data_IF_660350372912
#
_entry.id   IF_660350372912
#
_cell.length_a   1.000
_cell.length_b   1.000
_cell.length_c   1.000
_cell.angle_alpha   90.00
_cell.angle_beta   90.00
_cell.angle_gamma   90.00
#
_symmetry.space_group_name_H-M   'P 1'
#
loop_
_entity.id
_entity.type
_entity.pdbx_description
1 polymer ?
#
# COMPACT_ATOMS: atom_id res chain seq x y z
N UNK A 1 -14.59 18.10 4.48
CA UNK A 1 -13.57 17.13 4.71
C UNK A 1 -14.28 15.43 4.83
N UNK A 2 -13.74 15.02 3.91
CA UNK A 2 -14.60 13.19 4.13
C UNK A 2 -13.48 12.40 4.99
N UNK A 3 -13.63 11.36 5.47
CA UNK A 3 -12.94 10.68 5.93
C UNK A 3 -13.31 9.16 5.74
N UNK A 4 -11.98 8.16 4.66
CA UNK A 4 -12.69 7.13 4.06
C UNK A 4 -11.60 5.93 4.64
N UNK A 5 -12.32 4.57 4.78
CA UNK A 5 -11.92 3.73 5.25
C UNK A 5 -11.67 2.86 4.41
N UNK A 6 -10.69 1.75 4.00
CA UNK A 6 -10.79 0.44 2.91
C UNK A 6 -9.88 -0.30 3.15
N UNK A 7 -10.86 -1.69 3.15
CA UNK A 7 -9.98 -2.58 3.67
C UNK A 7 -9.72 -3.72 2.46
N UNK A 8 -8.79 -4.44 2.48
CA UNK A 8 -7.76 -5.69 1.64
C UNK A 8 -7.69 -5.26 0.49
N UNK A 9 -7.13 -3.97 -0.22
CA UNK A 9 -6.93 -3.82 -1.51
C UNK A 9 -6.22 -4.55 -2.25
N UNK A 10 -4.86 -5.24 -1.34
CA UNK A 10 -4.42 -7.08 -1.97
C UNK A 10 -3.90 -6.63 -3.60
N UNK A 11 -2.94 -5.54 -3.90
CA UNK A 11 -3.12 -5.39 -5.41
C UNK A 11 -3.90 -5.02 -6.04
N UNK A 12 -5.24 -4.70 -6.32
CA UNK A 12 -6.15 -4.54 -7.03
C UNK A 12 -6.58 -2.97 -7.24
N UNK A 13 -5.93 -2.60 -7.82
CA UNK A 13 -5.35 -0.72 -8.20
C UNK A 13 -6.38 -0.44 -8.86
N UNK A 14 -6.69 -1.14 -9.82
CA UNK A 14 -7.54 -0.71 -11.27
C UNK A 14 -9.01 -0.20 -10.28
N UNK A 15 -9.55 -1.10 -8.99
CA UNK A 15 -11.12 -1.40 -8.43
C UNK A 15 -11.18 -0.02 -7.62
N UNK A 16 -9.66 0.09 -6.90
CA UNK A 16 -9.21 1.10 -5.96
C UNK A 16 -9.32 2.47 -6.47
N UNK A 17 -8.91 2.72 -7.59
CA UNK A 17 -9.05 4.13 -8.52
C UNK A 17 -10.46 4.19 -8.84
N UNK A 18 -11.09 3.57 -9.16
CA UNK A 18 -12.18 3.20 -9.27
C UNK A 18 -13.15 3.79 -8.05
N UNK A 19 -13.16 2.82 -7.31
CA UNK A 19 -13.84 3.47 -5.85
C UNK A 19 -13.53 5.00 -5.39
N UNK A 20 -12.40 5.26 -5.86
CA UNK A 20 -11.98 7.01 -5.48
C UNK A 20 -12.77 7.98 -5.81
N UNK A 21 -12.67 7.39 -7.21
CA UNK A 21 -13.50 8.16 -8.47
C UNK A 21 -14.79 8.45 -8.30
N UNK A 22 -15.27 7.29 -7.84
CA UNK A 22 -16.92 7.13 -7.39
C UNK A 22 -17.58 7.47 -6.58
N UNK A 23 -16.72 7.50 -4.98
CA UNK A 23 -17.13 8.46 -4.03
C UNK A 23 -16.14 10.20 -4.50
N UNK A 24 -15.93 10.26 -5.31
CA UNK A 24 -15.43 12.15 -5.78
C UNK A 24 -14.20 12.08 -4.74
N UNK A 25 -13.57 11.40 -4.62
CA UNK A 25 -12.29 11.62 -3.21
C UNK A 25 -11.39 12.64 -3.98
N UNK A 26 -10.70 13.15 -3.00
CA UNK A 26 -9.97 14.63 -3.34
C UNK A 26 -8.64 14.30 -2.23
N UNK A 27 -8.17 14.22 -3.01
CA UNK A 27 -6.34 14.67 -2.17
C UNK A 27 -6.37 15.64 -1.41
N UNK A 28 -6.86 16.52 -1.94
CA UNK A 28 -6.51 18.07 -1.20
C UNK A 28 -7.33 18.43 -0.21
N UNK A 29 -8.65 17.28 -0.07
CA UNK A 29 -9.55 18.08 1.33
C UNK A 29 -10.15 16.44 2.14
N UNK A 30 -9.72 15.81 1.20
CA UNK A 30 -10.11 14.01 2.14
C UNK A 30 -9.09 13.21 2.48
N UNK A 31 -9.33 12.16 3.72
CA UNK A 31 -8.20 11.06 4.06
C UNK A 31 -8.96 9.51 3.62
N UNK A 32 -7.82 9.01 3.39
CA UNK A 32 -8.04 7.66 3.22
C UNK A 32 -7.16 7.05 4.00
N UNK A 33 -7.90 6.04 5.04
CA UNK A 33 -7.32 4.95 5.63
C UNK A 33 -7.96 3.94 5.12
N UNK A 34 -6.45 3.03 5.26
CA UNK A 34 -6.31 1.78 4.84
C UNK A 34 -5.58 1.13 5.81
N UNK A 35 -6.61 -0.42 5.99
CA UNK A 35 -6.57 -1.48 7.22
C UNK A 35 -5.31 -2.14 6.51
N UNK A 36 -4.44 -2.16 5.92
CA UNK A 36 -3.43 -3.04 5.59
C UNK A 36 -3.82 -4.03 4.58
N UNK A 37 -2.52 -4.65 4.63
CA UNK A 37 -2.68 -5.71 2.85
C UNK A 37 -2.80 -5.13 2.17
N UNK A 38 -1.66 -4.26 1.61
CA UNK A 38 -2.10 -3.21 0.30
C UNK A 38 -1.71 -3.74 -0.79
N UNK A 39 -0.61 -4.91 -1.07
CA UNK A 39 -0.36 -5.58 -1.42
C UNK A 39 -0.44 -7.00 -1.36
N UNK A 40 0.04 -7.91 -2.90
CA UNK A 40 0.18 -9.63 -2.80
C UNK A 40 -1.04 -9.86 -2.95
N UNK A 41 -1.02 -11.07 -4.02
CA UNK A 41 -2.84 -11.61 -4.57
C UNK A 41 -2.98 -11.03 -5.71
N UNK A 42 -3.46 -9.66 -5.41
CA UNK A 42 -4.20 -8.96 -6.81
C UNK A 42 -2.58 -8.69 -7.85
N UNK A 43 -2.89 -8.53 -8.94
CA UNK A 43 -1.78 -7.99 -10.26
C UNK A 43 -1.06 -6.88 -10.09
N UNK A 44 -1.94 -5.54 -9.30
CA UNK A 44 -1.23 -4.40 -9.65
C UNK A 44 -0.75 -3.93 -8.17
N UNK A 45 0.39 -4.75 -7.38
CA UNK A 45 0.52 -4.32 -5.94
C UNK A 45 1.56 -2.99 -6.19
N UNK A 46 2.61 -2.96 -7.35
CA UNK A 46 3.23 -1.89 -7.38
C UNK A 46 2.97 -0.68 -7.50
N UNK A 47 1.75 -0.75 -8.55
CA UNK A 47 1.08 0.67 -8.89
C UNK A 47 0.01 1.29 -7.54
N UNK A 48 -0.49 0.03 -6.48
CA UNK A 48 -1.28 0.29 -5.29
C UNK A 48 -0.34 1.06 -4.19
N UNK A 49 1.13 1.03 -4.47
CA UNK A 49 2.15 1.31 -3.59
C UNK A 49 2.28 2.91 -3.90
N UNK A 50 2.41 2.79 -5.74
CA UNK A 50 2.58 3.93 -6.10
C UNK A 50 1.24 5.07 -5.67
N UNK A 51 0.37 4.74 -5.75
CA UNK A 51 -1.09 5.28 -5.82
C UNK A 51 -1.05 5.79 -4.14
N UNK A 52 -0.60 5.14 -3.24
CA UNK A 52 -0.96 5.41 -1.82
C UNK A 52 -0.03 6.03 -1.47
N UNK A 53 1.37 6.25 -1.83
CA UNK A 53 2.57 7.32 -2.14
C UNK A 53 2.06 8.95 -2.44
N UNK A 54 1.57 8.68 -3.67
CA UNK A 54 1.19 9.69 -4.21
C UNK A 54 0.17 10.75 -3.60
N UNK A 55 -0.73 10.03 -2.61
CA UNK A 55 -1.32 10.38 -1.69
C UNK A 55 -1.04 11.40 -0.69
N UNK A 56 0.00 11.13 -0.32
CA UNK A 56 1.50 11.57 0.63
C UNK A 56 0.59 11.73 2.11
N UNK A 57 0.56 12.82 2.62
CA UNK A 57 -0.66 12.74 4.29
C UNK A 57 -1.55 12.57 4.35
N UNK A 58 -2.75 13.04 3.23
CA UNK A 58 -3.75 12.53 2.73
C UNK A 58 -4.02 11.02 2.66
N UNK A 59 -3.55 9.82 3.29
CA UNK A 59 -3.00 8.77 2.85
C UNK A 59 -2.63 8.05 3.95
N UNK A 60 -3.52 7.20 5.25
CA UNK A 60 -2.35 6.81 6.20
C UNK A 60 -3.03 5.03 5.92
N UNK A 61 -1.91 3.74 6.08
CA UNK A 61 -2.20 2.50 6.63
C UNK A 61 -1.64 1.81 7.79
N UNK A 62 -2.33 0.92 7.93
CA UNK A 62 -1.82 0.34 9.13
C UNK A 62 -1.10 -1.08 8.33
N UNK A 63 -0.13 -1.88 8.99
CA UNK A 63 0.52 -2.99 8.63
C UNK A 63 -0.57 -4.49 8.52
N UNK A 64 -1.32 -5.04 7.12
CA UNK A 64 -1.12 -6.44 6.95
C UNK A 64 -0.14 -7.44 7.11
N UNK A 65 -0.52 -8.82 6.91
CA UNK A 65 0.23 -9.95 6.94
C UNK A 65 1.56 -9.73 5.63
N UNK A 66 0.39 -9.20 4.83
CA UNK A 66 1.12 -9.57 2.83
C UNK A 66 2.22 -8.12 3.19
N UNK A 67 1.54 -6.77 3.74
CA UNK A 67 2.98 -6.09 3.97
C UNK A 67 3.77 -6.16 4.75
N UNK A 68 3.65 -7.14 5.56
CA UNK A 68 4.85 -7.43 6.75
C UNK A 68 5.86 -8.65 5.70
N UNK A 69 5.25 -9.14 4.41
CA UNK A 69 5.81 -10.17 3.99
C UNK A 69 7.17 -9.83 3.30
N UNK A 70 5.86 -8.60 2.13
CA UNK A 70 7.01 -7.79 1.18
C UNK A 70 7.82 -7.31 2.05
N UNK A 71 8.09 -6.30 3.16
CA UNK A 71 9.31 -6.15 4.35
C UNK A 71 10.29 -7.12 4.53
N UNK A 72 9.92 -7.90 4.89
CA UNK A 72 10.24 -9.42 5.04
C UNK A 72 11.25 -9.56 4.03
N UNK A 73 10.62 -9.96 2.60
CA UNK A 73 11.18 -10.11 1.36
C UNK A 73 12.53 -8.99 1.24
N UNK A 74 11.85 -7.85 0.92
CA UNK A 74 12.55 -7.00 0.49
C UNK A 74 14.10 -6.59 1.50
N UNK A 75 13.56 -6.29 2.22
CA UNK A 75 15.08 -6.00 3.58
C UNK A 75 15.55 -6.73 4.17
N UNK A 76 14.70 -7.99 4.63
CA UNK A 76 15.64 -9.52 5.61
C UNK A 76 15.72 -10.43 4.37
N UNK A 77 15.45 -10.63 3.44
CA UNK A 77 15.96 -11.32 2.63
C UNK A 77 14.92 -12.70 2.79
N UNK A 78 13.83 -12.90 2.95
CA UNK A 78 12.82 -13.63 3.20
C UNK A 78 12.67 -14.02 1.62
N UNK A 79 12.75 -15.24 1.19
CA UNK A 79 12.04 -15.81 -0.06
C UNK A 79 10.62 -15.61 -0.38
N UNK A 80 10.37 -15.11 -1.67
CA UNK A 80 9.10 -15.23 -1.75
C UNK A 80 8.40 -16.77 -1.97
N UNK A 81 6.87 -16.82 -2.15
CA UNK A 81 6.00 -17.72 -1.89
C UNK A 81 5.90 -17.83 -3.69
N UNK A 82 5.40 -19.03 -3.44
CA UNK A 82 4.61 -19.52 -5.28
C UNK A 82 3.37 -18.97 -5.19
N UNK A 83 2.76 -17.77 -4.18
CA UNK A 83 1.29 -17.32 -4.66
C UNK A 83 2.04 -15.65 -4.53
N UNK A 84 3.07 -15.92 -4.35
CA UNK A 84 3.19 -14.18 -3.94
C UNK A 84 3.08 -13.55 -5.26
N UNK A 85 2.62 -11.99 -5.33
CA UNK A 85 3.15 -11.49 -6.96
C UNK A 85 3.88 -9.83 -6.40
N UNK A 86 4.92 -10.15 -6.09
CA UNK A 86 5.48 -9.05 -5.73
C UNK A 86 6.76 -8.55 -6.32
N UNK A 87 7.17 -9.49 -7.25
CA UNK A 87 8.38 -9.57 -8.26
C UNK A 87 8.54 -8.37 -8.70
N UNK A 88 7.02 -7.44 -9.34
CA UNK A 88 7.30 -6.35 -10.12
C UNK A 88 7.45 -5.13 -8.94
N UNK A 89 7.08 -5.15 -7.70
CA UNK A 89 7.74 -4.40 -6.67
C UNK A 89 9.25 -4.42 -6.77
N UNK A 90 9.85 -5.92 -6.44
CA UNK A 90 11.26 -6.14 -5.94
C UNK A 90 11.97 -5.51 -7.26
N UNK A 91 11.67 -5.69 -8.31
CA UNK A 91 12.28 -5.03 -9.15
C UNK A 91 12.15 -3.40 -9.83
N UNK A 92 11.55 -3.24 -9.38
CA UNK A 92 11.01 -1.71 -9.62
C UNK A 92 12.35 -0.72 -9.05
N UNK A 93 12.61 0.45 -10.24
CA UNK A 93 13.52 1.32 -9.51
C UNK A 93 13.88 2.04 -8.54
N UNK A 94 12.58 2.04 -8.23
CA UNK A 94 12.00 2.84 -6.40
C UNK A 94 11.84 1.85 -5.41
N UNK A 95 12.30 0.41 -5.94
CA UNK A 95 12.19 -0.75 -4.65
C UNK A 95 12.40 -0.19 -3.26
N UNK A 96 13.59 0.45 -3.18
CA UNK A 96 13.90 0.57 -1.54
C UNK A 96 13.30 1.94 -1.02
N UNK A 97 12.26 2.83 -1.89
CA UNK A 97 12.02 3.61 -1.20
C UNK A 97 10.18 3.09 -0.89
N UNK A 98 9.95 2.20 -1.46
CA UNK A 98 8.44 2.06 -1.76
C UNK A 98 7.80 1.08 -0.29
N UNK A 99 8.63 0.26 0.16
CA UNK A 99 8.28 -1.17 1.36
C UNK A 99 8.77 -0.02 2.72
N UNK A 100 9.72 0.92 3.03
CA UNK A 100 9.94 1.92 3.50
C UNK A 100 9.12 1.98 4.47
N UNK A 101 9.05 1.47 5.94
CA UNK A 101 8.13 1.85 6.87
C UNK A 101 8.80 3.26 7.31
N UNK A 102 7.85 4.49 7.52
CA UNK A 102 7.77 5.51 8.37
C UNK A 102 6.52 5.28 9.16
N UNK A 103 6.74 4.34 9.80
CA UNK A 103 5.89 3.92 11.24
C UNK A 103 5.98 4.92 12.18
N UNK A 104 4.57 5.19 12.77
CA UNK A 104 4.66 5.93 13.90
C UNK A 104 4.65 4.60 15.14
N UNK A 105 5.45 4.77 15.46
CA UNK A 105 5.48 3.63 17.10
C UNK A 105 4.41 3.76 17.81
N UNK A 106 3.28 4.45 18.06
CA UNK A 106 2.37 4.88 19.02
C UNK A 106 1.20 4.66 18.20
N UNK A 107 1.31 4.82 17.26
CA UNK A 107 0.13 4.28 16.50
C UNK A 107 -0.33 3.20 15.35
N UNK A 108 1.17 2.55 15.18
CA UNK A 108 1.44 1.82 14.28
C UNK A 108 0.86 1.96 13.00
N UNK A 109 0.95 3.39 12.63
CA UNK A 109 0.11 3.62 11.01
C UNK A 109 1.96 3.30 10.33
N UNK A 110 1.38 3.20 9.26
CA UNK A 110 2.43 2.77 7.72
C UNK A 110 2.35 3.78 6.74
N UNK A 111 3.34 4.23 6.30
CA UNK A 111 3.30 4.88 4.58
C UNK A 111 4.37 4.40 4.00
N UNK A 112 3.75 4.19 2.86
CA UNK A 112 4.92 3.60 1.80
C UNK A 112 5.79 4.91 0.86
N UNK A 113 7.13 5.24 1.41
CA UNK A 113 8.22 6.00 0.77
C UNK A 113 8.44 6.33 1.90
#
# INVERSE_FOLDING_TARGET
MARWAVGDVQGCCDELEQLLARIGFSSDRDRLWLVGDLVNRGPLSLKVLRLVRSLGANAVSVLGNHDLHLLAVALAGEKLRKSDTLSEILAAPDRDALPKLKADPKTGEYRPG
#
